data_IF_676590966321
#
_entry.id   IF_676590966321
#
_cell.length_a   1.000
_cell.length_b   1.000
_cell.length_c   1.000
_cell.angle_alpha   90.00
_cell.angle_beta   90.00
_cell.angle_gamma   90.00
#
_symmetry.space_group_name_H-M   'P 1'
#
loop_
_entity.id
_entity.type
_entity.pdbx_description
1 polymer ?
#
# COMPACT_ATOMS: atom_id res chain seq x y z
N UNK A 1 62.76 29.16 54.69
CA UNK A 1 62.37 29.92 53.62
C UNK A 1 60.88 29.26 53.13
N UNK A 2 59.57 29.10 53.29
CA UNK A 2 59.08 28.15 52.94
C UNK A 2 57.85 28.86 51.58
N UNK A 3 57.88 28.00 50.56
CA UNK A 3 57.14 28.99 49.49
C UNK A 3 55.38 28.07 49.84
N UNK A 4 54.42 28.96 49.46
CA UNK A 4 53.06 27.90 49.10
C UNK A 4 53.15 27.41 47.54
N UNK A 5 52.42 26.46 47.91
CA UNK A 5 52.15 25.80 46.09
C UNK A 5 50.34 26.48 46.38
N UNK A 6 50.31 26.88 45.48
CA UNK A 6 48.32 26.95 44.85
C UNK A 6 48.06 25.94 44.44
N UNK A 7 46.91 25.33 44.87
CA UNK A 7 46.48 23.98 43.91
C UNK A 7 45.17 24.78 43.55
N UNK A 8 45.13 24.95 42.05
CA UNK A 8 43.72 25.40 41.18
C UNK A 8 43.06 24.24 40.90
N UNK A 9 42.06 24.77 41.61
CA UNK A 9 40.78 22.99 41.62
C UNK A 9 40.51 23.72 40.41
N UNK A 10 40.04 23.03 39.46
CA UNK A 10 39.35 23.16 37.57
C UNK A 10 38.36 22.67 37.97
N UNK A 11 37.26 23.53 38.60
CA UNK A 11 35.50 23.64 38.34
C UNK A 11 35.19 22.84 36.79
N UNK A 12 35.02 21.54 36.74
CA UNK A 12 34.22 21.31 35.33
C UNK A 12 32.33 21.03 35.58
N UNK A 13 32.35 22.08 34.16
CA UNK A 13 30.85 22.51 34.93
C UNK A 13 30.25 21.80 33.29
N UNK A 14 29.36 20.50 34.01
CA UNK A 14 28.81 19.49 33.30
C UNK A 14 27.58 20.31 32.57
N UNK A 15 27.17 21.12 31.65
CA UNK A 15 26.22 21.06 31.10
C UNK A 15 25.57 20.20 30.56
N UNK A 16 24.47 19.90 31.06
CA UNK A 16 23.41 18.64 30.93
C UNK A 16 22.30 19.25 30.14
N UNK A 17 22.96 19.33 28.58
CA UNK A 17 21.56 19.15 27.53
C UNK A 17 21.00 18.55 27.60
N UNK A 18 19.70 18.97 28.31
CA UNK A 18 18.40 18.57 28.52
C UNK A 18 17.86 18.83 27.23
N UNK A 19 17.61 17.76 26.59
CA UNK A 19 16.54 17.37 25.74
C UNK A 19 14.93 17.68 25.60
N UNK A 20 14.98 18.82 25.92
CA UNK A 20 13.75 19.50 26.23
C UNK A 20 12.67 18.77 25.16
N UNK A 21 11.90 17.83 25.59
CA UNK A 21 10.74 18.07 25.05
C UNK A 21 10.19 19.59 24.72
N UNK A 22 9.89 19.47 22.96
CA UNK A 22 9.32 21.10 23.08
C UNK A 22 7.69 20.73 23.02
N UNK A 23 7.44 21.51 23.85
CA UNK A 23 5.88 21.54 24.14
C UNK A 23 4.84 21.72 23.13
N UNK A 24 3.97 20.63 22.66
CA UNK A 24 3.08 20.83 21.82
C UNK A 24 2.39 22.44 21.35
N UNK A 25 2.72 22.57 19.87
CA UNK A 25 1.84 23.78 19.30
C UNK A 25 0.37 23.64 19.24
N UNK A 26 -0.57 24.12 20.10
CA UNK A 26 -1.88 23.81 20.12
C UNK A 26 -2.92 23.90 19.14
N UNK A 27 -1.86 25.12 18.55
CA UNK A 27 -2.40 25.30 16.50
C UNK A 27 -2.15 24.56 15.23
N UNK A 28 -1.42 23.43 16.11
CA UNK A 28 -0.34 22.87 14.96
C UNK A 28 -0.98 21.46 15.06
N UNK A 29 -1.10 20.55 14.14
CA UNK A 29 -0.82 18.94 14.00
C UNK A 29 -0.24 18.80 12.62
N UNK A 30 0.63 17.68 12.68
CA UNK A 30 1.24 16.84 11.97
C UNK A 30 0.99 15.98 11.11
N UNK A 31 0.85 15.63 9.45
CA UNK A 31 0.14 14.40 9.12
C UNK A 31 1.50 14.24 8.74
N UNK A 32 2.11 12.53 8.95
CA UNK A 32 3.27 12.03 8.10
C UNK A 32 3.18 11.01 7.53
N UNK A 33 3.90 10.87 6.18
CA UNK A 33 3.79 9.61 5.54
C UNK A 33 5.19 9.15 5.15
N UNK A 34 5.24 7.62 5.19
CA UNK A 34 6.46 6.75 5.39
C UNK A 34 6.44 5.89 4.07
N UNK A 35 6.79 6.15 3.08
CA UNK A 35 6.92 5.77 1.97
C UNK A 35 8.44 5.35 1.32
N UNK A 36 8.57 4.23 0.59
CA UNK A 36 9.61 4.37 -0.45
C UNK A 36 10.09 5.33 -1.13
N UNK A 37 10.97 6.60 -0.71
CA UNK A 37 11.22 7.68 -1.45
C UNK A 37 12.38 7.04 -2.39
N UNK A 38 13.36 6.36 -2.29
CA UNK A 38 14.30 5.85 -2.42
C UNK A 38 14.32 4.76 -2.89
N UNK A 39 15.22 4.37 -4.40
CA UNK A 39 15.20 3.20 -5.04
C UNK A 39 14.34 2.74 -5.73
N UNK A 40 13.35 1.09 -5.96
CA UNK A 40 12.99 0.62 -6.86
C UNK A 40 11.02 1.16 -6.89
N UNK A 41 11.02 1.32 -6.14
CA UNK A 41 9.44 1.91 -5.54
C UNK A 41 9.44 3.28 -5.70
N UNK A 42 10.27 4.19 -5.90
CA UNK A 42 10.18 5.60 -5.45
C UNK A 42 9.27 6.31 -6.91
N UNK A 43 9.06 6.17 -7.80
CA UNK A 43 7.95 6.37 -8.59
C UNK A 43 6.45 6.33 -8.46
N UNK A 44 6.23 4.96 -7.94
CA UNK A 44 4.89 4.55 -7.31
C UNK A 44 4.66 5.34 -5.88
N UNK A 45 5.98 5.39 -5.43
CA UNK A 45 5.51 6.00 -4.05
C UNK A 45 5.46 7.96 -4.34
N UNK A 46 6.09 8.19 -5.29
CA UNK A 46 6.00 9.87 -5.52
C UNK A 46 4.57 9.98 -6.24
N UNK A 47 3.88 9.28 -6.79
CA UNK A 47 2.19 9.02 -7.20
C UNK A 47 1.19 9.25 -6.48
N UNK A 48 1.37 8.75 -4.81
CA UNK A 48 1.07 8.18 -3.71
C UNK A 48 1.28 9.65 -2.90
N UNK A 49 2.56 10.60 -3.06
CA UNK A 49 2.84 11.72 -2.28
C UNK A 49 2.04 13.05 -3.05
N UNK A 50 2.14 13.09 -4.88
CA UNK A 50 1.44 13.84 -5.01
C UNK A 50 -0.03 14.06 -4.73
N UNK A 51 -0.62 12.77 -4.19
CA UNK A 51 -2.27 12.59 -4.19
C UNK A 51 -2.38 13.31 -2.40
N UNK A 52 -1.29 12.81 -1.69
CA UNK A 52 -1.07 13.09 -0.24
C UNK A 52 -1.25 14.48 0.07
N UNK A 53 -0.31 15.24 -1.08
CA UNK A 53 -0.33 17.06 -1.22
C UNK A 53 -1.55 17.45 -1.89
N UNK A 54 -1.77 17.09 -2.51
CA UNK A 54 -3.33 17.45 -3.25
C UNK A 54 -4.41 17.77 -2.44
N UNK A 55 -4.26 16.41 -1.50
CA UNK A 55 -5.52 16.73 -0.68
C UNK A 55 -5.53 17.65 0.42
N UNK A 56 -4.05 17.62 0.90
CA UNK A 56 -3.71 18.74 2.05
C UNK A 56 -4.22 20.25 1.08
N UNK A 57 -3.31 20.62 0.02
CA UNK A 57 -3.49 22.26 -0.37
C UNK A 57 -4.95 22.24 -0.88
N UNK A 58 -5.55 21.36 -1.32
CA UNK A 58 -7.09 21.45 -1.35
C UNK A 58 -8.01 21.84 0.07
N UNK A 59 -7.25 21.44 0.94
CA UNK A 59 -7.73 21.78 2.37
C UNK A 59 -7.03 23.58 2.95
N UNK A 60 -6.26 23.96 1.97
CA UNK A 60 -5.30 25.39 1.92
C UNK A 60 -4.31 25.27 3.20
N UNK A 61 -3.78 23.85 3.89
CA UNK A 61 -3.06 23.98 4.78
C UNK A 61 -3.85 23.84 6.12
N UNK A 62 -5.08 23.54 6.49
CA UNK A 62 -5.98 24.07 7.45
C UNK A 62 -6.79 23.08 7.57
N UNK A 63 -7.29 22.07 8.48
CA UNK A 63 -7.99 21.27 9.26
C UNK A 63 -8.83 21.84 10.34
N UNK A 64 -9.86 22.20 10.57
CA UNK A 64 -10.59 22.50 11.30
C UNK A 64 -10.03 23.74 12.28
N UNK A 65 -9.71 24.00 13.38
CA UNK A 65 -8.99 24.88 14.27
C UNK A 65 -7.36 24.61 13.71
N UNK A 66 -6.75 23.96 13.36
CA UNK A 66 -5.29 23.47 13.24
C UNK A 66 -4.96 23.85 12.07
N UNK A 67 -3.52 24.27 11.92
CA UNK A 67 -2.74 24.51 10.63
C UNK A 67 -1.95 22.99 10.72
N UNK A 68 -1.87 22.61 9.14
CA UNK A 68 -1.35 21.39 9.03
C UNK A 68 -0.08 21.38 8.61
N UNK A 69 1.18 20.93 8.94
CA UNK A 69 1.93 20.28 8.35
C UNK A 69 2.38 19.43 8.19
N UNK A 70 2.77 18.61 6.62
CA UNK A 70 2.88 17.72 6.09
C UNK A 70 4.57 17.21 6.18
N UNK A 71 5.05 15.96 6.55
CA UNK A 71 6.49 15.18 6.78
C UNK A 71 6.28 14.21 5.95
N UNK A 72 7.24 14.41 5.00
CA UNK A 72 7.56 12.95 4.27
C UNK A 72 8.93 12.31 3.81
N UNK A 73 8.41 11.06 4.63
CA UNK A 73 10.04 10.16 5.23
C UNK A 73 9.84 8.93 4.26
N UNK A 74 11.40 8.46 4.14
CA UNK A 74 11.60 7.57 3.33
C UNK A 74 11.60 6.40 4.30
N UNK A 75 11.54 5.21 4.02
CA UNK A 75 11.71 3.93 4.83
C UNK A 75 12.52 3.32 3.86
N UNK A 76 12.96 3.43 2.77
CA UNK A 76 14.05 2.76 2.26
C UNK A 76 15.32 3.19 2.63
N UNK A 77 16.30 3.26 1.92
CA UNK A 77 17.79 3.11 2.01
C UNK A 77 18.53 2.68 0.83
N UNK A 78 19.75 4.21 0.46
CA UNK A 78 20.35 4.22 -0.99
C UNK A 78 20.57 2.56 -0.78
N UNK A 79 21.38 1.99 0.23
CA UNK A 79 22.22 0.63 0.21
C UNK A 79 20.96 -0.64 -0.01
N UNK A 80 20.23 -0.31 0.82
CA UNK A 80 18.80 -1.36 0.41
C UNK A 80 18.17 -1.26 -1.45
N UNK A 81 18.40 -0.28 -1.44
CA UNK A 81 17.58 0.51 -2.65
C UNK A 81 15.79 0.13 -2.94
N UNK A 82 15.37 -0.73 -1.33
CA UNK A 82 14.11 -0.39 -0.95
C UNK A 82 13.93 -0.21 0.27
N UNK A 83 12.61 -0.47 0.61
CA UNK A 83 12.33 -0.69 2.35
C UNK A 83 13.17 -1.08 3.25
N UNK A 84 13.37 -0.93 4.29
CA UNK A 84 14.08 -1.26 5.19
C UNK A 84 13.27 -1.73 6.87
N UNK A 85 13.04 -2.62 7.50
CA UNK A 85 12.57 -2.64 8.97
C UNK A 85 13.12 -1.36 9.70
N UNK A 86 14.55 -1.09 9.84
CA UNK A 86 15.25 -0.16 10.62
C UNK A 86 14.74 1.14 10.60
N UNK A 87 14.90 1.88 8.78
CA UNK A 87 14.15 2.99 8.80
C UNK A 87 12.56 2.83 8.80
N UNK A 88 11.81 2.21 8.46
CA UNK A 88 10.26 2.38 9.02
C UNK A 88 10.11 2.36 10.68
N UNK A 89 10.97 1.42 10.85
CA UNK A 89 10.80 1.57 12.65
C UNK A 89 11.19 2.90 13.22
N UNK A 90 12.05 3.56 12.59
CA UNK A 90 12.82 4.76 13.22
C UNK A 90 11.68 5.72 13.05
N UNK A 91 11.31 5.61 11.28
CA UNK A 91 10.11 6.64 11.11
C UNK A 91 8.78 6.59 12.09
N UNK A 92 8.15 5.61 11.80
CA UNK A 92 7.30 5.12 13.34
C UNK A 92 7.76 5.75 14.42
N UNK A 93 8.65 5.41 15.38
CA UNK A 93 9.16 5.57 16.56
C UNK A 93 9.28 7.81 16.59
N UNK A 94 9.85 7.91 15.42
CA UNK A 94 10.01 9.83 15.40
C UNK A 94 8.05 10.48 14.98
N UNK A 95 7.46 9.73 14.62
CA UNK A 95 5.98 10.11 14.61
C UNK A 95 5.76 9.82 15.93
N UNK A 96 5.50 8.61 16.79
CA UNK A 96 5.35 8.41 17.93
C UNK A 96 5.59 9.58 19.13
N UNK A 97 6.72 10.15 18.91
CA UNK A 97 7.65 11.00 19.65
C UNK A 97 6.83 12.04 19.50
N UNK A 98 6.88 12.54 18.77
CA UNK A 98 6.42 14.59 18.06
C UNK A 98 5.09 14.55 18.85
N UNK A 99 4.63 15.06 19.55
CA UNK A 99 3.07 15.40 20.33
C UNK A 99 2.49 15.96 19.02
N UNK A 100 2.47 16.74 18.02
CA UNK A 100 1.71 17.30 16.68
C UNK A 100 1.21 16.50 15.90
N UNK A 101 2.22 15.39 15.79
CA UNK A 101 1.98 14.12 14.68
C UNK A 101 0.53 13.79 15.43
N UNK A 102 -0.74 13.64 14.63
CA UNK A 102 -2.35 13.30 14.71
C UNK A 102 -2.23 11.93 13.73
N UNK A 103 -1.54 11.60 12.51
CA UNK A 103 -1.91 10.95 11.52
C UNK A 103 -0.73 10.68 10.77
N UNK A 104 -0.69 9.09 10.60
CA UNK A 104 0.66 8.40 9.84
C UNK A 104 -0.38 7.66 8.18
N UNK A 105 0.43 7.92 7.53
CA UNK A 105 0.22 7.85 5.81
C UNK A 105 1.44 6.61 5.43
N UNK A 106 0.80 5.57 5.77
CA UNK A 106 1.91 4.50 4.94
C UNK A 106 1.14 3.05 5.60
N UNK A 107 2.41 2.25 5.41
CA UNK A 107 3.14 2.28 4.35
C UNK A 107 2.88 1.96 2.85
N UNK A 108 3.86 1.45 1.72
CA UNK A 108 3.69 0.87 0.64
C UNK A 108 3.30 0.10 1.16
N UNK A 109 4.51 -0.77 1.25
CA UNK A 109 4.64 -2.51 1.56
C UNK A 109 3.81 -3.26 2.92
N UNK A 110 3.45 -4.36 2.47
CA UNK A 110 3.02 -4.76 3.74
C UNK A 110 4.11 -5.18 5.33
N UNK A 111 5.43 -5.52 4.50
CA UNK A 111 5.74 -5.87 5.47
C UNK A 111 6.49 -4.51 6.58
N UNK A 112 6.57 -3.77 6.03
CA UNK A 112 6.95 -2.44 6.34
C UNK A 112 5.74 -1.80 7.75
N UNK A 113 4.46 -2.03 7.17
CA UNK A 113 3.48 -2.10 8.23
C UNK A 113 3.31 -3.02 8.95
N UNK A 114 3.93 -4.01 9.07
CA UNK A 114 4.25 -4.99 10.13
C UNK A 114 5.07 -4.13 11.33
N UNK A 115 5.78 -3.59 10.46
CA UNK A 115 6.89 -3.26 11.67
C UNK A 115 6.47 -1.74 12.47
N UNK A 116 6.04 -0.86 11.67
CA UNK A 116 5.31 0.04 12.41
C UNK A 116 3.86 0.37 12.91
N UNK A 117 2.80 -0.38 12.48
CA UNK A 117 1.37 -1.26 13.45
C UNK A 117 1.68 -0.76 14.53
N UNK A 118 2.54 -1.81 15.37
CA UNK A 118 2.63 -1.86 16.68
C UNK A 118 3.84 -0.83 17.34
N UNK A 119 4.22 -0.26 16.70
CA UNK A 119 4.79 1.22 17.62
C UNK A 119 3.78 1.95 17.65
N UNK A 120 3.30 2.48 16.07
CA UNK A 120 1.75 3.56 16.49
C UNK A 120 1.29 3.21 17.62
N UNK A 121 0.74 1.97 17.68
CA UNK A 121 -0.92 1.22 18.09
C UNK A 121 -0.16 1.81 19.63
N UNK A 122 0.75 2.00 20.24
CA UNK A 122 1.46 2.07 21.65
C UNK A 122 0.91 3.81 21.83
N UNK A 123 0.95 4.67 20.94
CA UNK A 123 0.36 5.93 21.08
C UNK A 123 -1.40 6.61 20.41
N UNK A 124 -2.07 5.32 20.67
CA UNK A 124 -3.04 5.04 19.60
C UNK A 124 -2.86 6.43 18.28
N UNK A 125 -1.90 6.41 17.79
CA UNK A 125 -1.46 7.08 16.67
C UNK A 125 -2.44 6.43 15.08
N UNK A 126 -2.76 7.05 14.48
CA UNK A 126 -3.94 6.65 13.34
C UNK A 126 -2.69 6.74 12.52
N UNK A 127 -2.91 5.40 11.28
CA UNK A 127 -2.49 5.00 10.77
C UNK A 127 -3.80 4.27 9.52
N UNK A 128 -3.58 5.22 8.54
CA UNK A 128 -4.39 5.07 6.76
C UNK A 128 -3.19 4.59 6.29
N UNK A 129 -3.37 3.34 5.73
CA UNK A 129 -2.45 2.96 4.49
C UNK A 129 -3.43 3.14 3.14
N UNK A 130 -2.56 3.55 2.29
CA UNK A 130 -2.96 3.80 0.91
C UNK A 130 -2.50 2.18 -0.31
N UNK A 131 -1.93 1.68 0.25
CA UNK A 131 -1.24 0.25 -0.40
C UNK A 131 -0.97 -0.77 -0.03
N UNK A 132 -0.95 -1.00 1.80
CA UNK A 132 -0.61 -2.67 1.91
C UNK A 132 -2.03 -3.15 1.67
N UNK A 133 -2.01 -4.48 1.36
CA UNK A 133 -3.30 -5.63 0.96
C UNK A 133 -3.21 -6.85 1.13
N UNK A 134 -1.90 -7.06 2.31
CA UNK A 134 -1.82 -8.30 3.09
C UNK A 134 -3.15 -8.84 3.95
N UNK A 135 -3.65 -9.46 4.17
CA UNK A 135 -5.22 -9.89 4.44
C UNK A 135 -4.30 -9.65 6.16
N UNK A 136 -3.25 -10.52 6.48
CA UNK A 136 -3.13 -10.99 8.16
C UNK A 136 -2.74 -9.10 8.94
N UNK A 137 -3.11 -8.01 8.11
CA UNK A 137 -2.55 -6.97 8.88
C UNK A 137 -4.08 -6.55 9.86
N UNK A 138 -5.03 -7.06 9.33
CA UNK A 138 -6.29 -6.63 9.53
C UNK A 138 -7.74 -7.67 10.04
N UNK A 139 -7.35 -8.73 9.12
CA UNK A 139 -8.47 -10.31 9.61
C UNK A 139 -7.97 -10.98 10.74
N UNK A 140 -8.45 -11.73 11.21
CA UNK A 140 -8.39 -12.72 12.42
C UNK A 140 -8.17 -14.01 11.87
N UNK A 141 -7.58 -15.06 11.66
CA UNK A 141 -7.42 -16.12 11.22
C UNK A 141 -7.29 -16.03 9.90
N UNK A 142 -6.94 -15.28 9.01
CA UNK A 142 -6.11 -15.46 7.24
C UNK A 142 -5.01 -14.81 7.67
N UNK A 143 -4.11 -14.61 8.63
CA UNK A 143 -2.63 -14.63 8.38
C UNK A 143 -1.78 -15.79 9.11
N UNK A 144 -0.36 -15.07 9.88
CA UNK A 144 0.23 -16.09 10.59
C UNK A 144 -0.30 -15.67 11.88
N UNK A 145 0.23 -17.12 12.27
CA UNK A 145 -0.32 -17.01 13.59
C UNK A 145 -0.58 -16.24 14.92
N UNK A 146 -0.92 -15.38 15.39
CA UNK A 146 -1.44 -14.23 16.21
C UNK A 146 -1.56 -12.99 15.47
N UNK A 147 -1.52 -13.08 13.95
CA UNK A 147 -1.59 -12.29 13.42
C UNK A 147 -3.61 -11.57 13.61
N UNK A 148 -3.85 -10.47 13.27
CA UNK A 148 -3.61 -9.27 13.54
C UNK A 148 -3.55 -8.78 15.11
N UNK A 149 -3.07 -9.54 15.79
CA UNK A 149 -3.46 -9.30 17.40
C UNK A 149 -2.13 -8.74 17.87
N UNK A 150 -0.85 -9.26 17.40
CA UNK A 150 0.24 -8.95 17.48
C UNK A 150 0.80 -7.62 17.34
N UNK A 151 -0.35 -6.98 15.96
CA UNK A 151 0.35 -5.79 15.64
C UNK A 151 -0.53 -4.25 16.91
N UNK A 152 -1.53 -5.39 17.62
CA UNK A 152 -2.44 -3.66 18.41
C UNK A 152 -2.04 -4.45 20.12
N UNK A 153 -0.77 -4.12 20.37
CA UNK A 153 -0.38 -4.28 21.58
C UNK A 153 -1.49 -3.55 22.92
N UNK A 154 -2.01 -2.28 22.41
CA UNK A 154 -2.81 -1.66 23.37
C UNK A 154 -4.48 -2.66 23.57
N UNK A 155 -4.47 -3.22 22.57
CA UNK A 155 -5.75 -4.11 22.34
C UNK A 155 -6.93 -3.60 21.32
N UNK A 156 -6.42 -1.82 20.81
CA UNK A 156 -7.08 -1.70 20.12
C UNK A 156 -6.71 -1.17 18.66
N UNK A 157 -8.02 -0.72 17.83
CA UNK A 157 -7.85 -0.64 16.66
C UNK A 157 -7.23 0.68 16.39
N UNK A 158 -5.98 1.09 15.19
CA UNK A 158 -5.63 2.47 14.94
C UNK A 158 -4.88 2.61 13.36
N UNK A 159 -5.17 1.23 12.97
CA UNK A 159 -4.81 1.28 11.24
C UNK A 159 -6.39 0.69 10.74
N UNK A 160 -6.41 1.09 9.71
CA UNK A 160 -7.19 1.87 8.39
C UNK A 160 -6.67 1.42 6.79
N UNK A 161 -7.46 1.09 6.10
CA UNK A 161 -6.68 1.29 4.88
C UNK A 161 -7.77 1.09 3.50
N UNK A 162 -7.36 1.91 2.88
CA UNK A 162 -8.35 2.33 1.34
C UNK A 162 -8.58 2.03 0.42
N UNK A 163 -7.26 0.60 0.40
CA UNK A 163 -7.04 -0.46 -0.79
C UNK A 163 -7.96 -1.73 0.04
N UNK A 164 -8.30 -2.24 -1.51
CA UNK A 164 -8.79 -3.86 -1.12
C UNK A 164 -8.20 -4.61 -0.20
N UNK A 165 -8.23 -5.28 0.12
CA UNK A 165 -7.49 -6.27 0.30
C UNK A 165 -6.68 -7.88 0.08
N UNK A 166 -5.86 -8.49 -0.26
CA UNK A 166 -5.41 -9.65 -1.01
C UNK A 166 -6.43 -10.76 -0.77
N UNK A 167 -7.12 -10.95 0.00
CA UNK A 167 -8.44 -12.21 0.04
C UNK A 167 -9.55 -11.55 -0.95
N UNK A 168 -9.60 -10.69 -1.92
CA UNK A 168 -10.04 -10.12 -2.85
C UNK A 168 -9.80 -10.69 -4.47
N UNK A 169 -7.81 -9.82 -3.93
CA UNK A 169 -7.30 -9.81 -4.96
C UNK A 169 -7.28 -11.54 -5.84
N UNK A 170 -6.20 -11.83 -5.05
CA UNK A 170 -6.00 -13.33 -5.24
C UNK A 170 -6.95 -14.21 -5.62
N UNK A 171 -8.27 -14.41 -5.35
CA UNK A 171 -9.33 -15.26 -5.59
C UNK A 171 -9.80 -14.77 -6.67
N UNK A 172 -10.31 -13.89 -6.86
CA UNK A 172 -10.83 -12.97 -8.32
C UNK A 172 -9.71 -12.96 -9.60
N UNK A 173 -8.33 -12.91 -9.22
CA UNK A 173 -6.93 -13.04 -10.03
C UNK A 173 -7.58 -14.65 -10.98
N UNK A 174 -7.79 -15.89 -9.76
CA UNK A 174 -7.76 -17.04 -9.95
C UNK A 174 -9.42 -17.71 -10.68
N UNK A 175 -10.14 -16.92 -10.66
CA UNK A 175 -11.71 -16.66 -10.87
C UNK A 175 -11.72 -16.70 -13.05
N UNK A 176 -10.54 -15.61 -12.55
CA UNK A 176 -10.14 -14.96 -13.83
C UNK A 176 -9.63 -15.48 -14.94
N UNK A 177 -8.76 -16.00 -14.28
CA UNK A 177 -7.59 -17.33 -15.21
C UNK A 177 -8.68 -18.58 -15.43
N UNK A 178 -9.80 -18.86 -14.60
CA UNK A 178 -10.77 -20.02 -14.90
C UNK A 178 -11.78 -19.83 -16.11
N UNK A 179 -12.31 -18.65 -16.13
CA UNK A 179 -13.18 -18.23 -16.82
C UNK A 179 -12.35 -18.18 -18.15
N UNK A 180 -11.19 -17.51 -18.30
CA UNK A 180 -9.80 -17.48 -19.40
C UNK A 180 -9.76 -18.96 -20.01
N UNK A 181 -10.02 -20.02 -19.09
CA UNK A 181 -9.96 -21.56 -20.07
C UNK A 181 -8.72 -22.09 -19.75
N UNK A 182 -8.21 -21.32 -18.59
CA UNK A 182 -6.68 -21.80 -17.81
C UNK A 182 -6.87 -23.23 -17.10
N UNK A 183 -6.07 -23.88 -17.56
CA UNK A 183 -6.24 -25.17 -16.65
C UNK A 183 -4.62 -25.52 -16.15
N UNK A 184 -3.92 -25.24 -16.36
CA UNK A 184 -2.40 -25.09 -15.79
C UNK A 184 -1.84 -23.98 -15.35
N UNK A 185 -1.21 -23.91 -14.07
CA UNK A 185 -0.73 -22.33 -13.34
C UNK A 185 0.56 -22.76 -13.11
N UNK A 186 1.93 -22.31 -13.04
CA UNK A 186 2.88 -22.04 -12.46
C UNK A 186 2.97 -20.52 -11.64
N UNK A 187 3.18 -20.42 -10.09
CA UNK A 187 3.44 -19.76 -9.17
C UNK A 187 4.72 -19.20 -9.21
N UNK A 188 5.01 -18.10 -8.86
CA UNK A 188 6.14 -17.47 -8.31
C UNK A 188 5.61 -16.51 -7.66
N UNK A 189 6.93 -16.03 -6.35
CA UNK A 189 6.11 -15.00 -5.46
C UNK A 189 7.69 -14.67 -5.01
N UNK A 190 7.95 -13.66 -4.80
CA UNK A 190 8.94 -12.62 -3.98
C UNK A 190 9.25 -13.48 -2.65
N UNK A 191 8.79 -13.86 -1.81
CA UNK A 191 8.80 -14.04 -0.55
C UNK A 191 8.92 -13.39 0.26
N UNK A 192 8.50 -11.67 0.07
CA UNK A 192 7.73 -10.94 0.75
C UNK A 192 6.11 -11.22 1.26
N UNK A 193 6.17 -10.90 2.94
CA UNK A 193 4.94 -10.71 3.07
C UNK A 193 3.64 -10.35 1.95
N UNK A 194 3.95 -9.29 1.25
CA UNK A 194 2.90 -9.18 0.25
C UNK A 194 2.68 -10.31 -0.85
N UNK A 195 3.43 -10.58 -1.17
CA UNK A 195 3.80 -10.69 -2.46
C UNK A 195 3.59 -13.14 -2.17
N UNK A 196 4.31 -12.77 -1.12
CA UNK A 196 3.61 -14.59 -0.64
C UNK A 196 2.20 -14.94 -0.84
N UNK A 197 1.89 -13.73 0.33
CA UNK A 197 0.75 -14.09 0.41
C UNK A 197 -0.40 -14.00 -0.43
N UNK A 198 -0.54 -13.29 -1.31
CA UNK A 198 -1.19 -12.62 -2.83
C UNK A 198 -1.28 -14.35 -4.00
N UNK A 199 0.13 -15.14 -3.60
CA UNK A 199 0.28 -15.84 -4.63
C UNK A 199 0.11 -17.67 -3.59
N UNK A 200 -0.13 -17.21 -2.69
CA UNK A 200 -0.88 -18.38 -1.61
C UNK A 200 -2.22 -18.55 -1.58
N UNK A 201 -3.10 -17.25 -1.59
CA UNK A 201 -4.64 -17.16 -1.72
C UNK A 201 -4.87 -17.63 -3.20
N UNK A 202 -4.07 -17.18 -4.57
CA UNK A 202 -4.22 -17.44 -5.44
C UNK A 202 -3.91 -18.67 -6.17
N UNK A 203 -3.04 -19.72 -5.44
CA UNK A 203 -2.74 -20.74 -5.23
C UNK A 203 -4.20 -21.89 -5.26
N UNK A 204 -4.62 -21.55 -3.04
CA UNK A 204 -5.91 -21.63 -2.56
C UNK A 204 -6.97 -21.32 -4.03
N UNK A 205 -7.21 -20.53 -4.38
CA UNK A 205 -8.15 -20.71 -5.18
C UNK A 205 -8.45 -21.08 -6.56
N UNK A 206 -7.07 -21.24 -6.99
CA UNK A 206 -7.16 -22.24 -8.11
C UNK A 206 -7.12 -23.67 -7.73
N UNK A 207 -6.76 -24.38 -6.61
CA UNK A 207 -7.14 -26.25 -6.32
C UNK A 207 -8.50 -25.72 -6.24
N UNK A 208 -9.63 -25.14 -5.76
CA UNK A 208 -11.09 -25.14 -5.48
C UNK A 208 -11.39 -25.19 -7.35
N UNK A 209 -10.70 -24.52 -7.59
CA UNK A 209 -11.36 -24.48 -9.06
C UNK A 209 -11.12 -25.53 -9.66
N UNK A 210 -10.12 -26.15 -9.41
CA UNK A 210 -9.75 -27.47 -10.18
C UNK A 210 -8.71 -26.73 -11.64
N UNK A 211 -8.02 -25.71 -11.00
CA UNK A 211 -7.01 -25.61 -11.90
C UNK A 211 -5.42 -26.39 -11.06
N UNK A 212 -5.04 -26.94 -12.03
CA UNK A 212 -3.94 -27.59 -11.59
C UNK A 212 -2.45 -26.74 -11.65
N UNK A 213 -2.19 -26.67 -10.34
CA UNK A 213 -1.14 -25.78 -9.78
C UNK A 213 0.44 -26.67 -9.85
N UNK A 214 1.37 -26.69 -11.28
CA UNK A 214 2.37 -27.19 -11.54
C UNK A 214 3.75 -27.00 -11.16
N UNK A 215 3.38 -26.01 -10.44
CA UNK A 215 4.87 -25.30 -9.54
C UNK A 215 4.34 -24.34 -8.45
N UNK A 216 5.11 -23.97 -7.40
CA UNK A 216 5.23 -22.91 -6.73
C UNK A 216 6.97 -22.35 -6.25
N UNK A 217 7.02 -21.80 -6.43
CA UNK A 217 8.39 -21.24 -5.81
C UNK A 217 8.60 -19.95 -5.83
N UNK A 218 9.22 -19.27 -4.57
CA UNK A 218 9.97 -18.13 -4.86
C UNK A 218 11.15 -17.43 -4.94
N UNK A 219 11.23 -16.72 -5.38
CA UNK A 219 12.40 -16.11 -6.19
C UNK A 219 12.87 -15.12 -5.48
N UNK A 220 14.35 -14.94 -5.80
CA UNK A 220 15.14 -14.14 -4.83
C UNK A 220 15.67 -12.82 -5.70
N UNK A 221 14.88 -12.16 -5.09
CA UNK A 221 14.93 -10.79 -5.50
C UNK A 221 16.21 -9.88 -5.05
N UNK A 222 17.32 -10.50 -4.96
CA UNK A 222 18.58 -10.01 -5.01
C UNK A 222 18.87 -10.41 -6.44
N UNK A 223 18.48 -12.09 -7.22
CA UNK A 223 19.30 -12.06 -8.26
C UNK A 223 19.02 -11.09 -8.84
N UNK A 224 20.21 -11.26 -10.07
CA UNK A 224 20.21 -10.57 -11.33
C UNK A 224 19.29 -11.36 -12.89
N UNK A 225 18.71 -12.21 -12.68
CA UNK A 225 18.45 -13.08 -13.65
C UNK A 225 17.77 -14.11 -12.96
N UNK A 226 16.61 -14.73 -13.57
CA UNK A 226 16.05 -16.03 -13.53
C UNK A 226 16.01 -17.06 -14.18
N UNK A 227 17.01 -17.44 -15.09
CA UNK A 227 17.27 -18.06 -16.47
C UNK A 227 17.09 -19.72 -16.00
N UNK A 228 17.56 -20.01 -14.95
CA UNK A 228 17.39 -20.91 -14.07
C UNK A 228 15.96 -21.72 -13.72
N UNK A 229 15.13 -20.76 -13.20
CA UNK A 229 13.98 -20.90 -12.92
C UNK A 229 13.19 -20.77 -13.86
N UNK A 230 13.24 -19.73 -14.52
CA UNK A 230 12.41 -20.13 -16.35
C UNK A 230 12.60 -21.22 -16.67
N UNK A 231 13.89 -22.05 -16.65
CA UNK A 231 13.94 -23.80 -17.43
C UNK A 231 13.23 -24.49 -16.45
N UNK A 232 12.56 -24.16 -15.54
CA UNK A 232 11.88 -25.29 -15.08
C UNK A 232 10.34 -25.28 -14.90
N UNK A 233 9.62 -23.33 -15.60
CA UNK A 233 8.96 -23.08 -15.83
C UNK A 233 8.51 -23.23 -16.95
N UNK A 234 9.56 -23.19 -18.15
CA UNK A 234 9.17 -23.81 -19.36
C UNK A 234 8.98 -25.64 -19.31
N UNK A 235 9.85 -26.07 -18.54
CA UNK A 235 9.86 -27.74 -18.86
C UNK A 235 7.96 -27.98 -18.40
N UNK A 236 7.32 -27.41 -17.51
CA UNK A 236 6.05 -27.52 -16.85
C UNK A 236 5.31 -27.43 -17.79
N UNK A 237 5.63 -26.02 -18.10
CA UNK A 237 4.85 -25.86 -19.95
C UNK A 237 3.15 -25.40 -18.92
N UNK A 238 3.23 -24.04 -18.35
CA UNK A 238 1.83 -24.05 -17.96
C UNK A 238 0.87 -23.10 -18.94
N UNK A 239 -0.25 -22.99 -18.90
CA UNK A 239 -1.05 -22.21 -19.74
C UNK A 239 -1.00 -20.51 -18.72
N UNK A 240 -0.88 -20.11 -17.80
CA UNK A 240 -1.01 -19.14 -16.96
C UNK A 240 0.67 -18.81 -15.44
N UNK A 241 1.55 -18.01 -16.11
CA UNK A 241 2.46 -17.76 -15.10
C UNK A 241 1.98 -16.78 -13.95
N UNK A 242 1.69 -16.70 -12.39
CA UNK A 242 1.36 -15.66 -11.94
C UNK A 242 2.41 -15.70 -10.99
N UNK A 243 2.60 -13.94 -10.96
CA UNK A 243 3.45 -13.66 -10.04
C UNK A 243 3.12 -12.97 -9.21
N UNK A 244 3.19 -13.30 -7.75
CA UNK A 244 2.41 -13.28 -6.55
C UNK A 244 4.21 -12.05 -6.07
N UNK A 245 4.23 -10.08 -6.58
CA UNK A 245 5.05 -9.86 -5.79
C UNK A 245 5.00 -8.35 -6.61
N UNK A 246 6.11 -7.52 -6.57
CA UNK A 246 6.12 -5.98 -6.98
C UNK A 246 6.89 -6.29 -8.13
N UNK A 247 7.07 -4.95 -8.71
CA UNK A 247 8.13 -4.33 -9.49
C UNK A 247 9.74 -4.09 -8.90
N UNK A 248 9.92 -4.02 -7.51
CA UNK A 248 10.78 -3.32 -6.70
C UNK A 248 11.07 -4.83 -6.34
N UNK A 249 10.79 -6.12 -6.29
CA UNK A 249 10.90 -7.61 -6.24
C UNK A 249 11.53 -8.12 -7.66
N UNK A 250 11.82 -7.03 -8.56
CA UNK A 250 11.90 -7.67 -9.78
C UNK A 250 10.74 -8.11 -10.91
N UNK A 251 10.01 -8.10 -10.64
CA UNK A 251 8.88 -8.67 -11.61
C UNK A 251 9.39 -8.21 -13.07
N UNK A 252 9.62 -6.63 -13.34
CA UNK A 252 9.55 -6.78 -15.01
C UNK A 252 11.28 -7.47 -15.33
N UNK A 253 12.15 -7.75 -14.49
CA UNK A 253 13.01 -8.59 -14.98
C UNK A 253 12.85 -10.12 -15.35
N UNK A 254 11.80 -10.47 -13.82
CA UNK A 254 11.07 -11.21 -14.50
C UNK A 254 10.40 -12.37 -15.36
N UNK A 255 9.59 -11.06 -15.98
CA UNK A 255 8.81 -10.82 -17.16
C UNK A 255 9.81 -11.21 -18.19
N UNK A 256 11.04 -10.01 -18.41
CA UNK A 256 12.09 -9.90 -19.38
C UNK A 256 12.77 -11.71 -19.42
N UNK A 257 12.82 -12.23 -18.28
CA UNK A 257 13.46 -13.80 -18.46
C UNK A 257 12.51 -14.74 -19.29
N UNK A 258 11.35 -14.67 -18.54
CA UNK A 258 9.81 -15.41 -19.48
C UNK A 258 10.20 -15.59 -21.07
N UNK A 259 10.07 -14.05 -21.59
CA UNK A 259 10.17 -14.23 -22.57
C UNK A 259 11.42 -14.22 -23.44
N UNK A 260 12.64 -14.75 -22.61
CA UNK A 260 13.88 -14.86 -23.31
C UNK A 260 14.09 -16.38 -23.72
N UNK A 261 13.55 -16.91 -22.40
CA UNK A 261 13.15 -18.31 -22.24
C UNK A 261 12.41 -19.10 -23.56
N UNK A 262 11.53 -18.12 -24.03
CA UNK A 262 10.46 -18.44 -24.76
C UNK A 262 8.91 -19.23 -24.21
N UNK A 263 9.26 -18.61 -23.24
CA UNK A 263 8.05 -19.18 -22.29
C UNK A 263 6.12 -18.81 -22.58
N UNK A 264 5.27 -19.33 -23.23
CA UNK A 264 3.88 -18.55 -24.59
C UNK A 264 3.18 -18.12 -23.32
N UNK A 265 2.85 -18.45 -21.93
CA UNK A 265 2.30 -18.54 -21.44
C UNK A 265 1.69 -16.87 -20.96
N UNK A 266 0.17 -17.02 -20.27
CA UNK A 266 0.11 -15.71 -19.93
C UNK A 266 0.87 -15.06 -18.68
N UNK A 267 1.28 -14.46 -18.76
CA UNK A 267 1.91 -13.53 -17.66
C UNK A 267 0.61 -13.04 -16.64
N UNK A 268 0.79 -12.87 -15.32
CA UNK A 268 -0.46 -12.49 -14.61
C UNK A 268 0.44 -11.99 -13.52
N UNK A 269 0.05 -10.60 -12.82
CA UNK A 269 0.18 -9.98 -11.59
C UNK A 269 0.01 -9.47 -11.20
N UNK A 270 -0.47 -9.05 -9.55
CA UNK A 270 -1.09 -8.37 -8.90
C UNK A 270 -0.47 -6.83 -9.22
N UNK A 271 -1.47 -5.71 -8.34
CA UNK A 271 -1.25 -4.49 -8.02
C UNK A 271 -0.10 -4.09 -7.52
N UNK A 272 0.93 -4.39 -7.18
CA UNK A 272 2.29 -4.22 -7.07
C UNK A 272 3.55 -3.93 -8.45
N UNK A 273 2.89 -4.46 -8.99
CA UNK A 273 3.09 -4.24 -10.73
C UNK A 273 2.82 -3.59 -11.52
N UNK A 274 1.65 -2.75 -11.33
CA UNK A 274 0.58 -1.75 -11.82
C UNK A 274 1.03 -0.43 -11.87
N UNK A 275 2.57 -0.36 -12.89
CA UNK A 275 3.16 0.88 -13.11
C UNK A 275 4.06 1.01 -14.26
N UNK A 276 4.47 2.31 -15.39
CA UNK A 276 5.04 1.99 -16.50
C UNK A 276 6.38 1.29 -15.97
N UNK A 277 7.45 1.54 -14.90
CA UNK A 277 8.20 1.03 -14.93
C UNK A 277 8.57 -0.21 -15.10
N UNK A 278 7.36 -1.18 -14.72
CA UNK A 278 7.65 -2.50 -14.67
C UNK A 278 7.60 -3.07 -15.89
N UNK A 279 6.33 -2.44 -17.08
CA UNK A 279 6.90 -2.66 -18.82
C UNK A 279 7.42 -2.05 -19.02
N UNK A 280 8.43 -1.08 -18.25
CA UNK A 280 9.98 -0.20 -19.46
C UNK A 280 11.09 -1.71 -19.21
N UNK A 281 10.91 -2.16 -18.23
CA UNK A 281 12.06 -3.02 -17.17
C UNK A 281 12.21 -4.29 -17.91
N UNK A 282 10.98 -4.82 -18.54
CA UNK A 282 10.14 -6.02 -18.97
C UNK A 282 10.72 -5.69 -20.58
N UNK A 283 10.11 -4.72 -21.02
CA UNK A 283 10.55 -4.55 -22.26
C UNK A 283 9.16 -4.58 -23.07
N UNK A 284 8.65 -3.38 -23.13
CA UNK A 284 7.15 -3.73 -23.92
C UNK A 284 6.17 -4.66 -25.01
N UNK A 285 7.34 -5.46 -26.06
CA UNK A 285 7.16 -5.97 -26.90
C UNK A 285 7.10 -7.16 -26.12
N UNK A 286 7.78 -7.75 -25.24
CA UNK A 286 7.89 -8.73 -24.78
C UNK A 286 6.24 -8.86 -23.91
N UNK A 287 5.92 -8.05 -23.16
CA UNK A 287 4.05 -8.18 -22.50
C UNK A 287 2.85 -8.52 -23.37
N UNK A 288 3.05 -7.72 -24.63
CA UNK A 288 2.21 -7.89 -25.42
C UNK A 288 1.32 -8.07 -25.76
N UNK A 289 0.11 -7.93 -25.36
CA UNK A 289 -1.27 -8.85 -25.49
C UNK A 289 -1.45 -10.35 -24.58
N UNK A 290 -0.29 -10.06 -23.46
CA UNK A 290 -0.02 -11.48 -22.63
C UNK A 290 0.45 -11.04 -21.15
N UNK A 291 0.43 -10.06 -20.84
CA UNK A 291 0.86 -9.75 -20.07
C UNK A 291 -0.79 -8.65 -19.03
N UNK A 292 -1.26 -9.39 -18.12
CA UNK A 292 -2.37 -9.07 -17.27
C UNK A 292 -2.09 -8.23 -15.83
N UNK A 293 -2.58 -7.23 -15.32
CA UNK A 293 -2.64 -7.23 -14.10
C UNK A 293 -3.75 -6.81 -13.38
N UNK A 294 -3.83 -7.36 -12.31
CA UNK A 294 -5.20 -7.28 -11.29
C UNK A 294 -5.20 -6.05 -10.39
N UNK A 295 -5.79 -5.24 -9.61
CA UNK A 295 -5.75 -3.82 -9.49
C UNK A 295 -7.11 -3.72 -8.48
N UNK A 296 -6.92 -3.68 -6.98
CA UNK A 296 -8.10 -2.94 -6.46
C UNK A 296 -8.55 -1.36 -6.77
N UNK A 297 -10.06 -1.93 -7.04
CA UNK A 297 -10.73 -0.03 -7.96
C UNK A 297 -10.47 -0.07 -9.09
N UNK A 298 -10.85 1.06 -9.41
CA UNK A 298 -11.07 1.32 -11.22
C UNK A 298 -9.57 2.01 -11.31
N UNK A 299 -9.37 2.06 -12.61
CA UNK A 299 -8.26 2.71 -12.96
C UNK A 299 -8.60 4.36 -13.14
N UNK A 300 -7.80 5.40 -13.19
CA UNK A 300 -8.44 6.47 -13.20
C UNK A 300 -8.82 6.97 -14.64
N UNK A 301 -8.57 6.56 -15.51
CA UNK A 301 -9.47 6.50 -16.46
C UNK A 301 -11.19 6.17 -16.80
N UNK A 302 -11.56 5.24 -15.48
CA UNK A 302 -12.19 4.86 -15.55
C UNK A 302 -13.45 5.26 -13.82
N UNK A 303 -12.71 6.48 -13.47
CA UNK A 303 -13.45 7.08 -12.30
C UNK A 303 -14.71 7.95 -13.03
N UNK A 304 -15.04 7.93 -11.79
CA UNK A 304 -16.73 8.65 -11.76
C UNK A 304 -16.61 9.87 -10.93
N UNK A 305 -17.52 11.08 -11.12
CA UNK A 305 -17.74 11.98 -10.09
C UNK A 305 -16.99 12.68 -9.89
N UNK A 306 -16.08 12.54 -7.95
CA UNK A 306 -15.26 13.24 -7.25
C UNK A 306 -13.91 12.72 -7.69
N UNK A 307 -13.67 11.15 -8.11
CA UNK A 307 -12.99 10.73 -8.77
C UNK A 307 -12.41 11.17 -10.30
N UNK A 308 -13.74 11.53 -11.35
CA UNK A 308 -13.03 12.16 -12.17
C UNK A 308 -12.30 13.56 -12.11
N UNK A 309 -12.89 14.74 -11.77
CA UNK A 309 -12.48 15.67 -10.49
C UNK A 309 -11.07 15.88 -10.05
N UNK A 310 -10.60 14.55 -9.53
CA UNK A 310 -9.22 14.40 -9.12
C UNK A 310 -8.16 14.09 -10.34
N UNK A 311 -8.71 13.62 -11.54
CA UNK A 311 -7.84 13.24 -12.54
C UNK A 311 -8.07 14.65 -13.46
N UNK A 312 -8.72 15.45 -13.51
CA UNK A 312 -8.77 16.53 -14.28
C UNK A 312 -8.11 17.43 -13.12
N UNK A 313 -7.97 17.50 -11.97
CA UNK A 313 -7.32 18.74 -10.89
C UNK A 313 -5.58 17.78 -11.17
N UNK A 314 -5.54 16.61 -10.96
CA UNK A 314 -3.70 16.44 -10.74
C UNK A 314 -3.41 16.34 -12.46
N UNK A 315 -4.31 15.99 -13.41
CA UNK A 315 -3.74 16.36 -14.84
C UNK A 315 -3.04 18.28 -15.18
N UNK A 316 -3.89 18.91 -14.22
CA UNK A 316 -3.76 20.60 -14.57
C UNK A 316 -2.63 20.91 -13.79
N UNK A 317 -2.77 19.97 -12.64
CA UNK A 317 -1.71 20.53 -11.73
C UNK A 317 0.17 19.99 -12.29
N UNK A 318 0.17 18.26 -12.17
CA UNK A 318 1.02 17.79 -12.66
C UNK A 318 1.55 17.71 -14.37
N UNK A 319 0.55 18.02 -15.66
CA UNK A 319 0.63 18.25 -16.72
C UNK A 319 0.55 16.88 -17.40
N UNK A 320 0.55 15.86 -16.67
CA UNK A 320 0.42 14.37 -16.66
C UNK A 320 -1.00 13.32 -16.05
N UNK A 321 -1.46 12.18 -16.41
CA UNK A 321 -2.56 11.50 -15.80
C UNK A 321 -1.70 10.97 -14.65
N UNK A 322 -2.91 10.83 -13.84
CA UNK A 322 -2.25 10.26 -12.35
C UNK A 322 -2.34 8.37 -12.31
N UNK A 323 -0.82 8.10 -12.04
CA UNK A 323 -0.88 6.59 -12.25
C UNK A 323 -1.54 6.29 -10.56
N UNK A 324 -2.35 4.66 -11.03
CA UNK A 324 -2.92 3.89 -10.23
C UNK A 324 -2.76 4.34 -8.77
N UNK A 325 -2.30 4.56 -8.36
CA UNK A 325 -1.96 4.57 -6.19
C UNK A 325 -2.47 5.86 -6.14
N UNK A 326 -2.12 7.26 -7.11
CA UNK A 326 -1.78 8.36 -6.71
C UNK A 326 -3.62 8.68 -6.11
N UNK A 327 -4.42 8.26 -6.46
CA UNK A 327 -5.82 9.07 -5.84
C UNK A 327 -5.85 8.17 -4.74
N UNK A 328 -5.46 6.92 -4.22
CA UNK A 328 -5.44 6.32 -2.67
C UNK A 328 -4.86 6.95 -1.91
N UNK A 329 -3.49 7.88 -2.62
CA UNK A 329 -2.58 8.72 -1.41
C UNK A 329 -3.42 9.72 -1.16
N UNK A 330 -4.03 9.93 -2.22
CA UNK A 330 -5.35 11.09 -2.08
C UNK A 330 -6.14 10.93 -0.94
N UNK A 331 -7.20 9.74 -1.48
CA UNK A 331 -8.18 9.16 -0.40
C UNK A 331 -7.55 9.30 1.26
N UNK A 332 -6.48 8.54 1.33
CA UNK A 332 -5.96 8.19 2.45
C UNK A 332 -5.78 9.72 2.89
N UNK A 333 -5.49 10.79 2.73
CA UNK A 333 -5.43 12.09 3.04
C UNK A 333 -6.16 12.42 3.75
N UNK A 334 -7.39 12.66 2.45
CA UNK A 334 -8.50 12.72 2.91
C UNK A 334 -9.64 12.10 4.18
N UNK A 335 -9.26 10.90 4.39
CA UNK A 335 -9.73 10.30 5.45
C UNK A 335 -8.86 11.17 6.92
N UNK A 336 -7.76 11.09 6.86
CA UNK A 336 -7.07 11.51 7.77
C UNK A 336 -7.75 12.87 8.24
N UNK A 337 -8.05 14.05 7.22
CA UNK A 337 -8.20 15.30 7.45
C UNK A 337 -10.07 15.35 7.65
N UNK A 338 -10.27 14.41 7.45
CA UNK A 338 -12.00 14.64 7.66
C UNK A 338 -11.97 13.96 9.37
N UNK A 339 -11.43 12.86 9.54
CA UNK A 339 -10.87 12.34 10.89
C UNK A 339 -10.47 13.21 11.71
N UNK A 340 -9.45 14.00 11.78
CA UNK A 340 -8.81 15.34 12.52
C UNK A 340 -10.05 16.68 12.71
N UNK A 341 -10.99 16.60 11.49
CA UNK A 341 -11.78 18.19 11.43
C UNK A 341 -12.77 17.45 12.46
N UNK A 342 -13.66 16.06 11.95
CA UNK A 342 -14.58 15.55 13.33
C UNK A 342 -13.98 15.36 14.62
N UNK A 343 -13.21 15.29 15.16
CA UNK A 343 -12.49 15.32 16.25
C UNK A 343 -12.31 16.52 17.08
N UNK A 344 -12.01 17.28 16.43
CA UNK A 344 -12.07 19.09 16.88
C UNK A 344 -10.63 18.85 17.59
N UNK A 345 -9.87 17.63 18.00
CA UNK A 345 -8.50 18.23 18.94
C UNK A 345 -7.59 17.46 18.07
N UNK A 346 -6.57 17.17 19.10
CA UNK A 346 -5.06 16.75 18.77
C UNK A 346 -5.32 15.40 19.33
N UNK A 347 -6.43 14.88 20.25
CA UNK A 347 -5.95 13.64 20.97
C UNK A 347 -6.12 12.35 19.95
N UNK A 348 -5.28 11.92 19.75
CA UNK A 348 -5.10 10.71 18.96
C UNK A 348 -5.89 9.56 19.14
N UNK A 349 -6.71 9.06 20.14
CA UNK A 349 -7.49 8.25 19.95
C UNK A 349 -8.64 8.47 19.67
N UNK A 350 -8.91 9.85 19.82
CA UNK A 350 -10.40 10.72 19.34
C UNK A 350 -10.02 10.41 17.96
N UNK A 351 -9.24 10.91 17.29
CA UNK A 351 -8.85 10.81 16.09
C UNK A 351 -8.96 9.79 15.62
N UNK A 352 -8.55 8.71 15.53
CA UNK A 352 -8.31 7.29 15.60
C UNK A 352 -9.78 6.63 15.41
N UNK A 353 -10.50 6.86 16.73
CA UNK A 353 -11.72 6.52 16.62
C UNK A 353 -13.02 7.23 15.56
N UNK A 354 -12.49 8.56 15.29
CA UNK A 354 -13.58 9.27 13.94
C UNK A 354 -13.09 8.42 12.42
N UNK A 355 -11.80 8.52 12.52
CA UNK A 355 -11.26 7.28 11.47
C UNK A 355 -11.83 6.04 11.33
N UNK A 356 -12.32 5.39 12.34
CA UNK A 356 -12.97 3.91 12.36
C UNK A 356 -14.50 4.56 12.14
N UNK A 357 -14.95 5.03 12.66
CA UNK A 357 -16.59 5.52 12.51
C UNK A 357 -16.89 5.64 10.99
N UNK A 358 -16.07 6.06 10.16
CA UNK A 358 -16.51 6.09 8.94
C UNK A 358 -17.16 5.08 8.13
N UNK A 359 -18.70 5.18 7.80
CA UNK A 359 -19.47 3.87 7.46
C UNK A 359 -19.69 4.54 5.94
N UNK A 360 -19.80 5.79 5.25
CA UNK A 360 -20.07 6.22 4.22
C UNK A 360 -19.08 7.91 4.06
N UNK A 361 -18.31 7.60 3.00
CA UNK A 361 -17.00 7.85 2.58
C UNK A 361 -17.44 8.53 1.25
N UNK A 362 -17.88 9.74 0.66
CA UNK A 362 -17.96 9.89 -0.47
C UNK A 362 -16.66 10.85 -1.11
N UNK A 363 -15.57 10.09 -1.69
CA UNK A 363 -14.50 10.29 -1.52
C UNK A 363 -14.32 9.97 -3.72
N UNK A 364 -12.60 10.65 -3.66
CA UNK A 364 -12.53 10.41 -5.17
C UNK A 364 -12.74 8.86 -5.37
N UNK A 365 -12.44 7.58 -4.60
CA UNK A 365 -12.73 6.00 -4.89
C UNK A 365 -14.27 5.84 -5.12
N UNK A 366 -15.08 6.88 -5.24
CA UNK A 366 -16.59 6.23 -5.09
C UNK A 366 -16.99 6.60 -3.48
N UNK A 367 -17.94 5.58 -3.12
CA UNK A 367 -19.14 6.01 -1.57
C UNK A 367 -18.67 4.49 -1.38
N UNK A 368 -17.88 4.72 -0.29
CA UNK A 368 -17.66 3.62 0.80
C UNK A 368 -17.40 3.99 2.17
N UNK A 369 -16.77 2.95 2.83
CA UNK A 369 -16.70 2.98 4.38
C UNK A 369 -15.38 1.73 4.99
N UNK A 370 -15.33 1.72 6.22
CA UNK A 370 -14.93 1.30 7.09
C UNK A 370 -15.45 0.13 7.49
N UNK A 371 -15.02 -1.48 7.34
CA UNK A 371 -15.50 -2.60 8.37
C UNK A 371 -15.23 -2.57 9.66
N UNK A 372 -15.30 -3.15 10.79
CA UNK A 372 -14.87 -3.92 11.87
C UNK A 372 -13.17 -3.83 11.98
N UNK A 373 -12.74 -4.66 10.99
CA UNK A 373 -11.42 -4.52 10.87
C UNK A 373 -10.28 -3.56 10.25
N UNK A 374 -11.25 -2.35 9.96
CA UNK A 374 -10.47 -1.27 9.59
C UNK A 374 -10.01 -1.02 7.85
N UNK A 375 -10.85 -2.17 7.25
CA UNK A 375 -10.63 -2.63 5.61
C UNK A 375 -11.59 -1.43 4.88
N UNK A 376 -11.11 -1.04 4.16
CA UNK A 376 -12.56 -0.65 2.74
C UNK A 376 -13.37 -1.56 2.57
N UNK A 377 -14.66 -1.23 2.66
CA UNK A 377 -16.14 -1.50 1.84
C UNK A 377 -15.71 -2.07 0.43
N UNK A 378 -15.03 -1.52 -0.15
CA UNK A 378 -14.72 -1.41 -1.72
C UNK A 378 -14.95 -3.13 -2.36
N UNK A 379 -15.15 -3.26 -2.76
CA UNK A 379 -15.06 -4.87 -3.22
C UNK A 379 -15.07 -5.04 -4.81
N UNK A 380 -14.60 -4.22 -5.49
CA UNK A 380 -14.31 -4.32 -7.04
C UNK A 380 -12.61 -3.92 -7.84
N UNK A 381 -12.37 -4.71 -8.08
CA UNK A 381 -11.26 -5.33 -9.02
C UNK A 381 -11.02 -4.61 -10.57
N UNK A 382 -10.21 -4.99 -11.04
CA UNK A 382 -10.10 -4.88 -12.45
C UNK A 382 -8.95 -5.61 -12.90
N UNK A 383 -9.13 -5.53 -14.14
CA UNK A 383 -7.57 -6.88 -14.98
C UNK A 383 -7.42 -4.89 -16.15
N UNK A 384 -6.68 -4.82 -15.93
CA UNK A 384 -5.34 -4.88 -17.22
C UNK A 384 -4.80 -5.42 -17.89
N UNK A 385 -4.50 -5.49 -19.40
CA UNK A 385 -3.69 -5.57 -20.29
C UNK A 385 -2.50 -4.79 -20.81
N UNK A 386 -1.30 -5.46 -21.46
CA UNK A 386 -0.42 -4.91 -21.53
C UNK A 386 -0.48 -4.44 -23.32
N UNK A 387 -1.46 -2.97 -23.64
CA UNK A 387 -1.24 -2.81 -25.11
C UNK A 387 -0.31 -1.41 -25.24
N UNK A 388 0.13 -1.53 -26.63
CA UNK A 388 0.74 -0.15 -27.00
C UNK A 388 2.17 0.35 -25.82
N UNK A 389 2.58 -0.20 -25.32
CA UNK A 389 3.89 0.19 -24.16
C UNK A 389 2.87 0.70 -22.99
N UNK A 390 1.42 0.31 -22.60
CA UNK A 390 0.87 0.60 -21.40
C UNK A 390 -0.01 -0.41 -20.96
N UNK A 391 -0.54 -0.41 -19.67
CA UNK A 391 -1.79 -0.67 -18.74
C UNK A 391 -3.27 0.00 -19.83
N UNK A 392 -3.53 -1.06 -20.19
CA UNK A 392 -5.03 -0.39 -20.73
C UNK A 392 -6.08 -1.66 -19.99
N UNK A 393 -7.17 -1.04 -19.79
CA UNK A 393 -8.19 -1.56 -19.17
C UNK A 393 -9.11 -2.55 -19.66
N UNK A 394 -9.16 -4.02 -19.61
CA UNK A 394 -10.00 -4.95 -19.86
C UNK A 394 -11.09 -4.47 -19.33
N UNK A 395 -11.69 -5.57 -17.79
CA UNK A 395 -13.04 -5.93 -17.60
C UNK A 395 -12.70 -5.44 -15.94
N UNK A 396 -14.02 -5.21 -15.14
CA UNK A 396 -14.09 -5.16 -13.67
C UNK A 396 -14.40 -6.35 -13.48
N UNK A 397 -13.46 -6.79 -12.17
CA UNK A 397 -13.96 -8.08 -11.53
C UNK A 397 -14.85 -8.01 -10.44
N UNK A 398 -15.90 -8.15 -9.97
CA UNK A 398 -16.98 -8.20 -8.92
C UNK A 398 -17.03 -9.01 -8.06
N UNK A 399 -16.68 -9.63 -7.17
CA UNK A 399 -16.82 -10.01 -6.31
C UNK A 399 -18.03 -10.71 -6.04
N UNK A 400 -19.08 -11.66 -6.04
CA UNK A 400 -20.04 -11.82 -5.91
C UNK A 400 -20.29 -11.67 -4.69
N UNK A 401 -21.63 -10.76 -4.17
CA UNK A 401 -22.13 -10.68 -2.67
C UNK A 401 -22.25 -12.11 -1.65
N UNK A 402 -20.89 -12.21 -1.27
CA UNK A 402 -21.44 -12.90 -0.34
C UNK A 402 -22.38 -12.04 0.27
N UNK A 403 -23.75 -12.91 1.25
CA UNK A 403 -24.04 -12.24 2.09
C UNK A 403 -24.27 -11.93 3.64
N UNK A 404 -23.17 -11.21 3.95
CA UNK A 404 -22.69 -10.81 5.09
C UNK A 404 -23.76 -10.38 6.02
N UNK A 405 -25.44 -10.41 5.38
CA UNK A 405 -26.72 -10.46 6.26
C UNK A 405 -26.65 -8.72 7.11
N UNK A 406 -26.08 -7.77 6.79
CA UNK A 406 -26.12 -6.66 6.55
C UNK A 406 -27.03 -5.79 5.97
N UNK A 407 -28.02 -5.09 6.08
CA UNK A 407 -29.29 -4.35 4.86
C UNK A 407 -28.78 -3.49 4.12
N UNK A 408 -28.35 -4.04 3.15
CA UNK A 408 -27.98 -2.72 2.06
C UNK A 408 -29.02 -1.92 2.14
N UNK A 409 -28.47 0.21 2.24
CA UNK A 409 -29.12 1.17 2.12
C UNK A 409 -29.65 0.78 0.36
N UNK A 410 -31.10 1.33 0.09
CA UNK A 410 -31.88 1.46 -1.15
C UNK A 410 -30.90 2.24 -2.36
N UNK A 411 -30.75 1.50 -3.05
CA UNK A 411 -30.30 2.37 -4.64
C UNK A 411 -30.86 3.49 -4.54
N UNK A 412 -30.68 4.53 -4.84
CA UNK A 412 -31.23 5.82 -5.16
C UNK A 412 -31.76 5.32 -6.70
N UNK A 413 -33.31 5.65 -6.74
CA UNK A 413 -33.59 4.99 -8.25
C UNK A 413 -32.96 6.21 -9.47
N UNK A 414 -32.41 6.26 -10.30
CA UNK A 414 -32.14 6.55 -11.54
C UNK A 414 -34.02 6.90 -11.93
N UNK A 415 -33.74 8.47 -11.90
CA UNK A 415 -34.65 9.37 -12.37
C UNK A 415 -34.75 8.95 -13.90
N UNK A 416 -35.98 9.05 -14.34
CA UNK A 416 -36.06 9.52 -15.98
C UNK A 416 -36.09 10.79 -16.14
#
# INVERSE_FOLDING_TARGET
MNSPTWALRTVTLCLLAAAGCRPADPTLVKIVSSLPRTGSAKQQSDTLVRGIRMAIEEAEGVVGPFRIEYLDLDDSTAAAGQWTSEAEAANARRALQDPDVVAYIGTFNSGAAKVSMPILNLGDLLMVSPANTAVGLTKPGLGAPGEPGVYRPTGRLNYVRVVPADDLQGPLSADWAKKRGVKTVYILDDNEVYGKGIADLFDERCRELGIEVVGHDSIDAKAQEFKSLMASVKAANPDLVYFGGTTQSKGGQLAKDMASAGIPAILMVPDGCREQVFIDSAGAGNLEGRCFVTFGGLPPEKLTGKGSEFVERYRRKFGELPEAYAVYGYEAACVALRAIREAGTKDRREITERALAIRDFDGALGRWGFDSNGDTTMRTLTVSVVKDGRFEFEEILDAADEDDGEPRPPAAAAGS
#
